data_IF_499899497870
#
_entry.id   IF_499899497870
#
_cell.length_a   1.000
_cell.length_b   1.000
_cell.length_c   1.000
_cell.angle_alpha   90.00
_cell.angle_beta   90.00
_cell.angle_gamma   90.00
#
_symmetry.space_group_name_H-M   'P 1'
#
loop_
_entity.id
_entity.type
_entity.pdbx_description
1 polymer ?
#
# COMPACT_ATOMS: atom_id res chain seq x y z
N UNK A 1 8.33 -29.51 13.16
CA UNK A 1 7.78 -28.77 14.05
C UNK A 1 8.27 -27.00 13.64
N UNK A 2 9.63 -26.63 13.61
CA UNK A 2 10.25 -25.13 13.74
C UNK A 2 10.23 -24.36 12.07
N UNK A 3 10.17 -25.22 11.10
CA UNK A 3 9.87 -24.74 10.13
C UNK A 3 8.69 -24.38 9.17
N UNK A 4 7.68 -24.89 10.03
CA UNK A 4 6.04 -24.54 9.30
C UNK A 4 5.85 -23.30 9.97
N UNK A 5 6.60 -22.99 11.49
CA UNK A 5 5.79 -22.06 12.52
C UNK A 5 6.64 -20.75 11.78
N UNK A 6 8.24 -20.63 11.44
CA UNK A 6 9.25 -19.86 10.70
C UNK A 6 8.66 -19.69 9.07
N UNK A 7 8.03 -20.23 8.31
CA UNK A 7 7.47 -20.42 6.98
C UNK A 7 6.13 -19.41 7.26
N UNK A 8 5.25 -20.01 7.73
CA UNK A 8 3.92 -19.11 8.59
C UNK A 8 4.09 -17.74 8.62
N UNK A 9 4.87 -17.57 9.92
CA UNK A 9 5.23 -16.20 10.85
C UNK A 9 5.84 -15.31 9.21
N UNK A 10 6.84 -16.01 8.83
CA UNK A 10 7.54 -14.68 7.85
C UNK A 10 6.84 -14.61 6.56
N UNK A 11 5.80 -15.52 6.03
CA UNK A 11 4.79 -14.90 5.37
C UNK A 11 4.07 -14.19 5.56
N UNK A 12 3.64 -14.10 6.50
CA UNK A 12 2.39 -12.72 7.34
C UNK A 12 3.04 -11.27 7.24
N UNK A 13 4.40 -11.56 7.72
CA UNK A 13 5.28 -10.33 8.06
C UNK A 13 6.18 -9.72 6.71
N UNK A 14 6.07 -10.81 5.69
CA UNK A 14 6.39 -10.10 4.31
C UNK A 14 4.81 -9.44 3.91
N UNK A 15 3.76 -10.08 4.04
CA UNK A 15 2.57 -9.39 3.45
C UNK A 15 1.67 -8.27 4.21
N UNK A 16 2.53 -7.90 5.35
CA UNK A 16 3.12 -6.91 5.67
C UNK A 16 3.72 -5.61 5.01
N UNK A 17 4.81 -5.98 5.12
CA UNK A 17 5.89 -5.06 4.07
C UNK A 17 5.34 -4.93 2.54
N UNK A 18 4.72 -5.63 1.61
CA UNK A 18 4.26 -5.30 0.81
C UNK A 18 3.88 -4.28 0.28
N UNK A 19 2.75 -3.82 0.99
CA UNK A 19 2.08 -2.20 0.72
C UNK A 19 2.87 -1.17 0.27
N UNK A 20 3.75 -1.00 1.66
CA UNK A 20 5.37 -0.37 1.33
C UNK A 20 6.21 -0.43 0.07
N UNK A 21 6.08 -1.71 0.19
CA UNK A 21 7.26 -1.89 -0.97
C UNK A 21 6.57 -1.07 -2.26
N UNK A 22 5.49 -1.62 -2.72
CA UNK A 22 4.55 -1.15 -3.86
C UNK A 22 4.47 0.13 -3.79
N UNK A 23 4.03 0.74 -2.87
CA UNK A 23 3.93 2.84 -3.00
C UNK A 23 5.45 2.96 -3.13
N UNK A 24 6.36 2.66 -2.63
CA UNK A 24 8.26 2.99 -2.98
C UNK A 24 8.45 3.08 -4.46
N UNK A 25 7.81 1.80 -4.92
CA UNK A 25 8.43 1.04 -6.34
C UNK A 25 7.49 1.83 -6.80
N UNK A 26 6.05 1.87 -6.65
CA UNK A 26 4.55 3.05 -7.72
C UNK A 26 5.48 4.43 -7.94
N UNK A 27 5.84 4.98 -6.22
CA UNK A 27 6.54 6.24 -6.24
C UNK A 27 7.39 6.47 -7.17
N UNK A 28 8.22 5.64 -7.40
CA UNK A 28 9.66 5.79 -8.19
C UNK A 28 9.33 5.76 -9.43
N UNK A 29 8.71 4.92 -9.98
CA UNK A 29 8.25 4.62 -11.42
C UNK A 29 7.22 5.78 -12.14
N UNK A 30 6.50 6.35 -10.97
CA UNK A 30 5.72 7.44 -11.30
C UNK A 30 6.68 8.68 -10.80
N UNK A 31 8.06 8.92 -10.96
CA UNK A 31 8.45 10.33 -10.28
C UNK A 31 8.61 11.39 -11.56
N UNK A 32 8.51 12.52 -11.11
CA UNK A 32 8.05 13.43 -11.84
C UNK A 32 8.96 14.31 -13.27
N UNK A 33 7.76 13.69 -14.65
CA UNK A 33 8.52 13.77 -15.93
C UNK A 33 9.21 15.15 -15.70
N UNK A 34 10.80 14.81 -16.16
CA UNK A 34 11.33 16.72 -16.76
C UNK A 34 10.08 17.51 -17.23
N UNK A 35 9.07 17.68 -17.68
CA UNK A 35 8.29 18.23 -18.68
C UNK A 35 7.71 18.99 -16.86
N UNK A 36 7.23 17.94 -15.94
CA UNK A 36 5.99 18.71 -14.73
C UNK A 36 7.17 20.16 -14.21
N UNK A 37 8.38 19.87 -14.20
CA UNK A 37 9.51 21.14 -13.82
C UNK A 37 9.09 22.24 -15.14
N UNK A 38 9.56 21.85 -15.86
CA UNK A 38 9.40 22.69 -17.16
C UNK A 38 7.92 23.53 -16.95
N UNK A 39 7.10 22.93 -17.09
CA UNK A 39 5.66 23.64 -16.42
C UNK A 39 5.95 24.56 -15.12
N UNK A 40 6.33 24.01 -14.20
CA UNK A 40 5.97 24.94 -12.70
C UNK A 40 7.05 26.10 -13.00
N UNK A 41 8.53 25.88 -13.48
CA UNK A 41 9.14 26.78 -14.23
C UNK A 41 8.81 28.15 -15.13
N UNK A 42 7.64 27.41 -15.76
CA UNK A 42 7.28 28.68 -16.88
C UNK A 42 6.04 29.30 -15.77
N UNK A 43 5.17 28.84 -14.80
CA UNK A 43 4.23 29.32 -13.92
C UNK A 43 4.99 30.53 -13.05
N UNK A 44 6.42 30.26 -13.06
CA UNK A 44 7.17 30.96 -11.87
C UNK A 44 7.35 32.45 -12.53
N UNK A 45 8.03 32.11 -13.90
CA UNK A 45 8.06 33.17 -14.78
C UNK A 45 7.19 33.91 -14.71
N UNK A 46 6.01 33.43 -15.79
CA UNK A 46 5.11 34.06 -15.84
C UNK A 46 4.28 35.20 -14.52
N UNK A 47 4.45 35.01 -13.07
CA UNK A 47 4.39 35.17 -12.13
C UNK A 47 4.90 36.22 -11.78
N UNK A 48 6.42 36.36 -12.00
CA UNK A 48 7.25 37.33 -12.08
C UNK A 48 7.07 38.40 -12.80
N UNK A 49 7.13 38.40 -14.36
CA UNK A 49 6.13 39.09 -15.20
C UNK A 49 5.16 39.65 -14.67
N UNK A 50 3.90 38.92 -14.32
CA UNK A 50 2.52 39.64 -13.81
C UNK A 50 3.08 40.58 -12.74
N UNK A 51 4.02 40.72 -12.09
CA UNK A 51 4.34 41.50 -10.71
C UNK A 51 5.65 42.63 -11.23
N UNK A 52 5.88 42.40 -12.21
CA UNK A 52 6.83 43.93 -12.75
C UNK A 52 5.65 44.35 -13.31
N UNK A 53 4.75 44.33 -14.07
CA UNK A 53 3.67 45.09 -14.83
C UNK A 53 3.14 46.50 -13.95
N UNK A 54 2.39 47.11 -14.19
CA UNK A 54 2.10 48.19 -13.14
C UNK A 54 0.40 47.61 -13.95
N UNK A 55 -0.19 46.93 -12.64
CA UNK A 55 -1.83 46.70 -12.64
C UNK A 55 -2.79 47.78 -13.25
N UNK A 56 -2.57 48.62 -12.86
CA UNK A 56 -3.06 49.95 -13.02
C UNK A 56 -3.10 50.87 -14.44
N UNK A 57 -2.03 50.75 -14.79
CA UNK A 57 -1.41 51.33 -15.92
C UNK A 57 -1.55 50.64 -17.02
N UNK A 58 -1.20 49.92 -17.16
CA UNK A 58 -1.20 48.29 -18.45
C UNK A 58 -2.28 47.44 -17.92
N UNK A 59 -3.03 48.07 -17.29
CA UNK A 59 -4.09 46.71 -17.24
C UNK A 59 -4.29 45.19 -18.17
N UNK A 60 -4.39 46.20 -19.88
CA UNK A 60 -4.76 45.37 -20.93
C UNK A 60 -3.68 44.56 -20.83
N UNK A 61 -2.15 44.73 -20.83
CA UNK A 61 -1.23 43.48 -20.67
C UNK A 61 -1.01 42.78 -19.29
N UNK A 62 -1.50 43.28 -18.12
CA UNK A 62 -1.68 42.33 -17.14
C UNK A 62 -2.70 41.74 -16.95
N UNK A 63 -4.15 41.80 -17.47
CA UNK A 63 -5.05 40.94 -18.04
C UNK A 63 -4.82 40.01 -18.78
N UNK A 64 -4.16 40.01 -19.97
CA UNK A 64 -3.46 38.87 -20.85
C UNK A 64 -2.73 38.02 -20.23
N UNK A 65 -1.44 38.53 -19.21
CA UNK A 65 -0.85 37.70 -18.56
C UNK A 65 -1.13 37.16 -18.05
N UNK A 66 -2.28 37.31 -17.05
CA UNK A 66 -2.93 36.29 -15.55
C UNK A 66 -4.12 35.76 -16.50
N UNK A 67 -4.28 36.00 -17.76
CA UNK A 67 -4.65 34.56 -18.20
C UNK A 67 -4.05 33.16 -18.79
N UNK A 68 -2.62 33.70 -19.21
CA UNK A 68 -1.97 32.88 -19.84
C UNK A 68 -1.39 31.73 -18.62
N UNK A 69 -1.32 32.82 -17.44
CA UNK A 69 -1.05 32.08 -15.94
C UNK A 69 -1.88 31.25 -15.21
N UNK A 70 -2.95 31.69 -15.46
CA UNK A 70 -4.31 31.23 -14.98
C UNK A 70 -4.66 29.29 -15.72
N UNK A 71 -4.24 30.18 -17.03
CA UNK A 71 -4.23 28.84 -18.00
C UNK A 71 -3.76 27.56 -17.93
N UNK A 72 -1.80 27.64 -17.42
CA UNK A 72 -1.17 27.15 -17.69
C UNK A 72 -1.29 26.59 -16.45
N UNK A 73 -1.68 27.44 -15.06
CA UNK A 73 -2.30 26.86 -13.77
C UNK A 73 -3.01 25.64 -13.90
N UNK A 74 -4.01 25.86 -14.74
CA UNK A 74 -5.00 24.70 -14.51
C UNK A 74 -5.03 23.72 -15.46
N UNK A 75 -3.84 23.94 -16.63
CA UNK A 75 -3.00 22.76 -17.38
C UNK A 75 -2.18 21.63 -16.35
N UNK A 76 -1.67 22.55 -15.60
CA UNK A 76 -0.63 21.75 -14.71
C UNK A 76 -1.71 21.18 -13.75
N UNK A 77 -2.34 21.93 -12.90
CA UNK A 77 -3.61 20.98 -12.16
C UNK A 77 -3.81 19.51 -12.87
N UNK A 78 -4.42 19.72 -13.88
CA UNK A 78 -5.38 18.51 -14.79
C UNK A 78 -4.31 17.69 -14.85
N UNK A 79 -3.05 17.72 -15.31
CA UNK A 79 -1.60 17.17 -15.68
C UNK A 79 -1.29 16.39 -14.29
N UNK A 80 -1.15 16.67 -12.78
CA UNK A 80 -1.03 16.01 -11.72
C UNK A 80 -1.80 15.10 -11.01
N UNK A 81 -3.32 15.57 -11.34
CA UNK A 81 -4.62 14.89 -10.93
C UNK A 81 -5.03 13.74 -11.89
N UNK A 82 -4.82 13.76 -12.98
CA UNK A 82 -4.62 12.52 -14.02
C UNK A 82 -3.69 11.67 -13.62
N UNK A 83 -2.52 12.04 -13.24
CA UNK A 83 -1.11 11.02 -12.50
C UNK A 83 -1.22 10.66 -11.37
N UNK A 84 -1.74 11.21 -10.28
CA UNK A 84 -2.30 11.20 -9.05
C UNK A 84 -3.03 9.95 -9.44
N UNK A 85 -3.93 10.07 -9.96
CA UNK A 85 -5.24 9.61 -10.20
C UNK A 85 -4.77 7.88 -11.35
N UNK A 86 -3.46 7.84 -11.45
CA UNK A 86 -3.14 6.51 -12.12
C UNK A 86 -2.29 6.05 -11.04
N UNK A 87 -1.59 6.85 -10.62
CA UNK A 87 -0.89 6.56 -9.41
C UNK A 87 -1.66 5.51 -8.66
N UNK A 88 -2.57 6.34 -7.69
CA UNK A 88 -3.46 5.61 -7.15
C UNK A 88 -4.03 4.03 -7.67
N UNK A 89 -4.62 4.69 -8.88
CA UNK A 89 -5.14 3.06 -9.45
C UNK A 89 -4.08 1.98 -9.70
N UNK A 90 -2.95 2.59 -9.81
CA UNK A 90 -1.63 1.25 -10.12
C UNK A 90 -1.20 0.90 -8.35
N UNK A 91 -1.16 1.62 -7.50
CA UNK A 91 -0.80 0.89 -6.24
C UNK A 91 -2.09 0.18 -5.62
N UNK A 92 -3.53 0.44 -5.97
CA UNK A 92 -4.65 -0.37 -5.49
C UNK A 92 -4.53 -1.40 -5.75
N UNK A 93 -4.32 -1.06 -7.41
CA UNK A 93 -4.36 -2.69 -8.30
C UNK A 93 -3.34 -3.74 -7.84
N UNK A 94 -2.28 -3.12 -7.84
CA UNK A 94 -0.99 -4.05 -6.86
C UNK A 94 -1.11 -4.23 -5.86
N UNK A 95 -2.22 -3.85 -5.04
CA UNK A 95 -1.86 -3.83 -3.60
C UNK A 95 -3.21 -5.09 -3.68
N UNK A 96 -4.46 -5.23 -4.50
CA UNK A 96 -5.12 -6.01 -4.05
C UNK A 96 -4.69 -7.27 -4.75
N UNK A 97 -4.24 -7.66 -6.19
CA UNK A 97 -3.45 -8.66 -6.70
C UNK A 97 -2.36 -9.08 -5.50
N UNK A 98 -2.04 -8.70 -4.60
CA UNK A 98 -0.87 -9.02 -3.96
C UNK A 98 -1.63 -9.46 -2.84
N UNK A 99 -2.47 -8.87 -2.42
CA UNK A 99 -3.62 -9.49 -1.39
C UNK A 99 -4.63 -10.71 -1.58
N UNK A 100 -4.95 -11.22 -2.94
CA UNK A 100 -5.64 -12.11 -3.45
C UNK A 100 -4.48 -13.03 -3.74
N UNK A 101 -3.46 -13.14 -4.10
CA UNK A 101 -2.32 -14.03 -4.27
C UNK A 101 -1.83 -14.61 -2.50
N UNK A 102 -1.52 -13.96 -1.91
CA UNK A 102 -1.04 -14.01 -0.16
C UNK A 102 -2.48 -14.98 0.14
N UNK A 103 -3.59 -14.37 0.49
CA UNK A 103 -4.76 -15.33 0.56
C UNK A 103 -5.46 -16.57 -0.08
N UNK A 104 -4.55 -16.75 -1.57
CA UNK A 104 -4.71 -18.06 -2.37
C UNK A 104 -3.43 -19.09 -1.26
N UNK A 105 -2.43 -18.37 -1.23
CA UNK A 105 -1.08 -19.06 -0.64
C UNK A 105 -1.50 -20.11 0.80
N UNK A 106 -2.35 -18.91 1.65
CA UNK A 106 -2.52 -19.15 3.02
C UNK A 106 -3.56 -20.83 2.70
N UNK A 107 -4.62 -20.08 1.54
CA UNK A 107 -5.52 -21.25 1.67
C UNK A 107 -5.20 -22.68 1.13
N UNK A 108 -3.93 -22.72 0.08
CA UNK A 108 -3.18 -23.49 -0.27
C UNK A 108 -2.82 -24.39 1.15
N UNK A 109 -2.11 -23.60 2.14
CA UNK A 109 -0.94 -24.27 2.85
C UNK A 109 -2.18 -24.71 4.40
N UNK A 110 -3.58 -24.17 4.28
CA UNK A 110 -4.45 -24.60 5.07
C UNK A 110 -4.77 -26.02 4.90
N UNK A 111 -5.32 -25.91 3.23
CA UNK A 111 -5.55 -27.55 2.83
C UNK A 111 -3.95 -28.46 2.56
N UNK A 112 -3.02 -28.46 2.33
CA UNK A 112 -2.01 -29.34 2.65
C UNK A 112 -1.54 -29.73 3.72
N UNK A 113 -1.67 -28.50 4.60
CA UNK A 113 -1.35 -28.66 6.37
C UNK A 113 -2.34 -28.91 7.47
N UNK A 114 -3.59 -29.22 7.13
CA UNK A 114 -4.56 -29.00 7.70
C UNK A 114 -4.34 -29.81 8.85
N UNK A 115 -3.59 -30.97 9.42
CA UNK A 115 -3.91 -31.91 10.28
C UNK A 115 -2.05 -31.79 10.99
N UNK A 116 -1.39 -30.87 9.93
CA UNK A 116 -0.09 -30.80 11.41
C UNK A 116 0.04 -29.38 12.38
N UNK A 117 -0.08 -30.20 13.53
CA UNK A 117 0.19 -28.68 14.31
C UNK A 117 1.49 -27.79 14.12
N UNK A 118 1.09 -26.65 14.08
CA UNK A 118 2.39 -25.14 14.13
C UNK A 118 3.56 -25.06 15.53
N UNK A 119 2.37 -25.47 16.34
CA UNK A 119 3.46 -25.70 18.17
C UNK A 119 2.87 -26.40 18.84
N UNK A 120 3.86 -27.29 19.60
CA UNK A 120 3.27 -28.26 20.69
C UNK A 120 3.81 -27.41 22.00
N UNK A 121 2.73 -27.47 23.09
CA UNK A 121 2.81 -26.76 23.77
C UNK A 121 3.17 -28.16 25.45
N UNK A 122 4.38 -27.81 26.63
CA UNK A 122 4.02 -28.62 27.69
C UNK A 122 2.61 -28.57 28.09
N UNK A 123 2.57 -30.20 28.59
CA UNK A 123 1.02 -30.43 29.45
C UNK A 123 -0.05 -29.35 30.32
N UNK A 124 -0.98 -28.64 29.78
CA UNK A 124 -1.43 -27.89 30.86
C UNK A 124 -1.21 -26.72 30.48
N UNK A 125 -0.34 -26.05 29.58
CA UNK A 125 -0.58 -24.10 29.74
C UNK A 125 -1.47 -23.58 28.33
N UNK A 126 -1.98 -24.52 27.90
CA UNK A 126 -3.14 -23.97 27.65
C UNK A 126 -4.58 -24.10 27.95
N UNK A 127 -4.75 -24.53 29.28
CA UNK A 127 -6.01 -24.51 29.40
C UNK A 127 -6.82 -23.86 30.15
N UNK A 128 -7.62 -23.33 29.89
CA UNK A 128 -9.20 -24.15 29.21
C UNK A 128 -9.35 -24.17 28.06
N UNK A 129 -8.34 -23.60 26.96
CA UNK A 129 -8.18 -22.92 25.19
C UNK A 129 -8.03 -24.16 24.54
N UNK A 130 -7.30 -24.99 25.55
CA UNK A 130 -6.62 -25.96 24.35
C UNK A 130 -7.67 -26.99 23.32
N UNK A 131 -8.88 -27.33 23.65
CA UNK A 131 -9.89 -28.10 22.92
C UNK A 131 -10.22 -26.63 21.85
N UNK A 132 -10.27 -25.51 21.96
CA UNK A 132 -10.54 -24.47 20.81
C UNK A 132 -9.28 -24.21 20.26
N UNK A 133 -7.52 -24.31 20.42
CA UNK A 133 -6.57 -23.72 19.67
C UNK A 133 -6.50 -25.50 19.02
N UNK A 134 -6.36 -26.10 19.55
CA UNK A 134 -6.15 -27.59 18.58
C UNK A 134 -6.89 -28.24 17.75
N UNK A 135 -7.95 -27.25 17.62
CA UNK A 135 -8.92 -27.74 16.13
C UNK A 135 -8.41 -27.30 14.90
N UNK A 136 -8.15 -27.84 14.21
CA UNK A 136 -8.99 -28.79 13.60
C UNK A 136 -7.87 -30.22 13.84
N UNK A 137 -6.40 -30.13 14.46
CA UNK A 137 -5.06 -30.84 14.56
C UNK A 137 -5.88 -31.76 15.79
N UNK A 138 -5.16 -33.33 15.77
CA UNK A 138 -5.52 -34.51 16.34
C UNK A 138 -4.65 -34.33 17.63
N UNK A 139 -3.40 -32.97 17.94
CA UNK A 139 -2.66 -33.33 19.31
C UNK A 139 -3.24 -32.53 19.99
N UNK A 140 -2.86 -33.14 21.11
CA UNK A 140 -3.51 -32.31 22.73
C UNK A 140 -1.98 -31.31 23.06
N UNK A 141 -2.41 -30.48 23.69
CA UNK A 141 -1.75 -29.06 23.68
C UNK A 141 -1.01 -28.57 22.50
N UNK A 142 -1.60 -28.60 21.61
CA UNK A 142 -0.98 -27.91 20.31
C UNK A 142 -1.70 -26.76 19.63
N UNK A 143 -1.20 -25.83 19.25
CA UNK A 143 -1.98 -24.73 18.44
C UNK A 143 -2.05 -25.37 16.76
N UNK A 144 -3.60 -25.46 16.08
CA UNK A 144 -3.36 -26.03 15.02
C UNK A 144 -3.09 -25.01 13.95
N UNK A 145 -2.58 -25.27 11.92
CA UNK A 145 -2.15 -24.34 11.75
C UNK A 145 -3.54 -23.05 11.12
N UNK A 146 -4.55 -24.02 10.99
CA UNK A 146 -6.04 -22.87 11.25
C UNK A 146 -6.24 -21.42 12.29
N UNK A 147 -6.35 -22.14 13.19
CA UNK A 147 -6.10 -21.37 14.80
C UNK A 147 -5.12 -20.15 14.52
N UNK A 148 -3.79 -20.77 14.19
CA UNK A 148 -2.80 -19.80 13.68
C UNK A 148 -2.72 -18.71 12.58
N UNK A 149 -2.94 -19.06 11.75
CA UNK A 149 -3.20 -18.21 10.50
C UNK A 149 -4.51 -17.17 11.09
N UNK A 150 -5.57 -17.98 11.53
CA UNK A 150 -6.61 -16.82 12.02
C UNK A 150 -6.19 -15.70 13.21
N UNK A 151 -5.89 -16.23 13.97
CA UNK A 151 -4.84 -15.08 14.65
C UNK A 151 -4.14 -14.34 14.00
N UNK A 152 -2.87 -14.30 13.00
CA UNK A 152 -2.35 -13.80 12.75
C UNK A 152 -2.87 -12.78 11.38
N UNK A 153 -3.86 -13.50 11.28
CA UNK A 153 -4.77 -12.11 10.07
C UNK A 153 -5.49 -11.12 11.06
N UNK A 154 -6.34 -11.98 12.13
CA UNK A 154 -6.81 -10.60 13.02
C UNK A 154 -5.58 -9.68 13.32
N UNK A 155 -4.42 -10.10 13.92
CA UNK A 155 -3.54 -9.16 14.71
C UNK A 155 -2.83 -8.42 13.31
N UNK A 156 -2.60 -8.99 11.86
CA UNK A 156 -2.48 -8.47 11.03
C UNK A 156 -3.70 -7.34 10.39
N UNK A 157 -4.74 -6.95 10.76
CA UNK A 157 -6.12 -6.11 10.48
C UNK A 157 -6.17 -5.25 11.81
N UNK A 158 -5.84 -5.39 13.19
CA UNK A 158 -5.75 -4.90 13.90
C UNK A 158 -4.65 -3.82 14.04
N UNK A 159 -3.75 -3.90 13.44
CA UNK A 159 -1.87 -3.09 13.57
C UNK A 159 -1.98 -2.44 12.49
#
# INVERSE_FOLDING_TARGET
MSTLFIISTSLYLFSYVIPSVIKYIVGWFFSEPKGEQNLRSEMIKLEQEMSSISMVDEFSRYTKVQRKHTKLREDFKNLVSVRMSARAKAVLFFTYSARVFNGLVILIMLKLYRTEPVVIFPKGILWPLDKILSWPSTYEDSISLAMWTGLLTIVSRTT
#
